data_IF_797137178147
#
_entry.id   IF_797137178147
#
_cell.length_a   1.000
_cell.length_b   1.000
_cell.length_c   1.000
_cell.angle_alpha   90.00
_cell.angle_beta   90.00
_cell.angle_gamma   90.00
#
_symmetry.space_group_name_H-M   'P 1'
#
loop_
_entity.id
_entity.type
_entity.pdbx_description
1 polymer ?
#
# COMPACT_ATOMS: atom_id res chain seq x y z
N UNK A 1 19.62 3.53 12.62
CA UNK A 1 19.28 2.83 11.42
C UNK A 1 19.77 1.58 11.42
N UNK A 2 18.94 0.50 11.66
CA UNK A 2 17.89 0.58 10.96
C UNK A 2 16.66 0.27 12.01
N UNK A 3 15.26 0.94 11.52
CA UNK A 3 14.09 1.38 11.81
C UNK A 3 13.96 -0.84 11.37
N UNK A 4 13.41 -1.56 12.33
CA UNK A 4 12.52 -2.85 12.06
C UNK A 4 11.36 -3.09 11.23
N UNK A 5 12.55 -2.90 9.69
CA UNK A 5 11.58 -2.58 8.02
C UNK A 5 11.49 -3.95 8.06
N UNK A 6 10.19 -3.85 8.04
CA UNK A 6 9.71 -5.52 6.81
C UNK A 6 10.05 -5.11 5.50
N UNK A 7 10.92 -5.92 5.14
CA UNK A 7 11.13 -6.16 3.61
C UNK A 7 9.80 -6.07 3.00
N UNK A 8 9.62 -5.67 1.75
CA UNK A 8 8.26 -5.84 0.75
C UNK A 8 8.59 -7.45 0.66
N UNK A 9 9.24 -8.24 0.79
CA UNK A 9 8.85 -9.44 0.64
C UNK A 9 8.14 -9.89 1.84
N UNK A 10 8.72 -9.69 3.44
CA UNK A 10 7.81 -10.14 4.43
C UNK A 10 6.68 -9.79 4.57
N UNK A 11 6.65 -8.10 4.19
CA UNK A 11 5.08 -7.80 3.73
C UNK A 11 3.96 -8.23 3.12
N UNK A 12 4.53 -8.62 1.55
CA UNK A 12 3.79 -9.47 0.85
C UNK A 12 3.36 -10.44 1.43
N UNK A 13 4.08 -11.44 2.23
CA UNK A 13 3.79 -12.65 2.48
C UNK A 13 2.36 -12.35 4.27
N UNK A 14 2.97 -10.85 4.82
CA UNK A 14 1.84 -10.98 5.72
C UNK A 14 0.30 -10.36 5.59
N UNK A 15 0.06 -9.56 4.11
CA UNK A 15 -0.65 -9.26 3.86
C UNK A 15 -1.33 -10.01 2.93
N UNK A 16 -0.83 -11.27 2.55
CA UNK A 16 -1.58 -12.12 1.44
C UNK A 16 -1.32 -11.56 -0.32
N UNK A 17 -0.43 -10.95 -0.66
CA UNK A 17 -0.47 -10.35 -1.42
C UNK A 17 0.96 -10.63 -2.35
N UNK A 18 1.90 -10.74 -3.07
CA UNK A 18 2.48 -10.52 -3.92
C UNK A 18 3.77 -9.53 -3.91
N UNK A 19 5.64 -9.88 -3.56
CA UNK A 19 6.04 -9.10 -3.81
C UNK A 19 6.22 -7.95 -5.14
N UNK A 20 6.07 -8.30 -5.94
CA UNK A 20 5.80 -7.35 -7.30
C UNK A 20 4.37 -6.42 -6.93
N UNK A 21 3.33 -7.01 -6.40
CA UNK A 21 1.77 -6.36 -6.23
C UNK A 21 2.48 -4.99 -5.89
N UNK A 22 3.06 -5.37 -4.33
CA UNK A 22 3.29 -4.29 -3.33
C UNK A 22 4.54 -3.27 -3.98
N UNK A 23 5.69 -3.31 -4.91
CA UNK A 23 6.02 -2.57 -5.73
C UNK A 23 6.03 -1.81 -7.01
N UNK A 24 4.71 -2.35 -7.09
CA UNK A 24 3.80 -1.65 -8.57
C UNK A 24 3.25 -0.82 -7.51
N UNK A 25 3.05 -0.83 -6.75
CA UNK A 25 1.80 0.46 -5.31
C UNK A 25 3.11 1.12 -5.12
N UNK A 26 4.35 0.97 -4.92
CA UNK A 26 5.06 1.66 -4.09
C UNK A 26 5.75 2.38 -4.74
N UNK A 27 5.93 1.68 -6.49
CA UNK A 27 6.57 2.74 -7.76
C UNK A 27 5.31 3.62 -8.88
N UNK A 28 4.41 3.66 -7.76
CA UNK A 28 3.00 4.49 -8.23
C UNK A 28 2.63 3.86 -9.75
N UNK A 29 3.28 2.88 -10.24
CA UNK A 29 2.39 2.10 -11.23
C UNK A 29 1.37 1.24 -10.78
N UNK A 30 0.59 1.04 -10.13
CA UNK A 30 -0.56 0.27 -9.50
C UNK A 30 -1.41 1.01 -8.64
N UNK A 31 -2.52 1.55 -8.82
CA UNK A 31 -3.49 2.03 -7.76
C UNK A 31 -3.56 0.88 -7.06
N UNK A 32 -3.50 1.25 -4.86
CA UNK A 32 -3.27 0.69 -3.57
C UNK A 32 -5.08 0.02 -3.95
N UNK A 33 -5.27 -0.96 -3.21
CA UNK A 33 -6.43 -2.08 -3.57
C UNK A 33 -6.91 -1.90 -2.10
N UNK A 34 -8.62 -2.16 -2.02
CA UNK A 34 -8.77 -2.21 -0.81
C UNK A 34 -8.24 -3.61 0.82
N UNK A 35 -7.93 -4.79 -0.72
CA UNK A 35 -6.98 -5.92 0.11
C UNK A 35 -5.83 -5.55 0.39
N UNK A 36 -5.31 -4.70 -0.20
CA UNK A 36 -3.87 -4.46 0.41
C UNK A 36 -4.14 -3.37 1.44
N UNK A 37 -4.69 -2.70 1.48
CA UNK A 37 -4.97 -1.25 2.51
C UNK A 37 -5.44 -2.03 3.52
N UNK A 38 -6.41 -3.43 3.39
CA UNK A 38 -6.89 -3.84 4.74
C UNK A 38 -5.31 -4.91 5.16
N UNK A 39 -4.68 -5.28 4.43
CA UNK A 39 -3.71 -6.20 5.01
C UNK A 39 -2.68 -5.01 5.96
N UNK A 40 -2.39 -4.10 5.07
CA UNK A 40 -1.53 -3.38 5.53
C UNK A 40 -2.22 -2.77 7.14
N UNK A 41 -3.42 -2.48 7.26
CA UNK A 41 -4.32 -1.97 8.08
C UNK A 41 -3.46 -3.28 9.76
N UNK A 42 -4.08 -4.31 9.37
CA UNK A 42 -3.46 -5.88 9.93
C UNK A 42 -2.17 -5.87 10.55
N UNK A 43 -1.25 -5.30 9.41
CA UNK A 43 0.31 -5.44 10.05
C UNK A 43 1.02 -4.29 10.23
N UNK A 44 0.52 -3.09 9.83
CA UNK A 44 0.98 -1.82 10.41
C UNK A 44 0.02 -1.42 11.43
N UNK A 45 -1.35 -1.59 11.52
CA UNK A 45 -2.38 -0.64 12.33
C UNK A 45 -2.86 0.50 11.79
N UNK A 46 -2.16 0.87 10.54
CA UNK A 46 -2.40 2.25 9.64
C UNK A 46 -3.99 1.30 9.20
N UNK A 47 -5.15 2.43 9.48
CA UNK A 47 -6.08 2.31 8.67
C UNK A 47 -6.22 2.25 6.99
N UNK A 48 -7.24 1.16 6.86
CA UNK A 48 -7.26 0.87 5.67
C UNK A 48 -7.61 1.89 4.86
N UNK A 49 -8.58 2.67 5.95
CA UNK A 49 -9.46 3.91 5.19
C UNK A 49 -8.53 5.32 5.18
N UNK A 50 -7.17 4.88 6.02
CA UNK A 50 -6.20 6.08 5.27
C UNK A 50 -5.62 6.09 4.00
N UNK A 51 -5.25 4.61 3.61
CA UNK A 51 -4.41 4.27 2.43
C UNK A 51 -5.31 4.77 1.37
N UNK A 52 -7.06 4.07 1.29
CA UNK A 52 -7.75 4.34 0.25
C UNK A 52 -7.83 5.72 0.26
N UNK A 53 -8.16 6.37 1.28
CA UNK A 53 -8.19 7.97 0.84
C UNK A 53 -7.33 8.90 0.22
N UNK A 54 -6.01 7.98 0.47
CA UNK A 54 -4.41 8.50 -0.60
C UNK A 54 -4.57 8.54 -1.68
N UNK A 55 -5.13 7.19 -1.87
CA UNK A 55 -5.34 6.78 -3.18
C UNK A 55 -6.65 7.43 -3.84
N UNK A 56 -7.71 8.32 -3.37
CA UNK A 56 -8.61 9.12 -3.94
C UNK A 56 -7.84 10.59 -3.95
N UNK A 57 -6.97 10.99 -3.19
CA UNK A 57 -6.53 11.85 -3.31
C UNK A 57 -5.95 12.48 -4.27
N UNK A 58 -5.06 10.94 -4.59
CA UNK A 58 -3.86 11.15 -6.00
C UNK A 58 -4.74 10.90 -7.20
N UNK A 59 -6.05 9.82 -7.05
CA UNK A 59 -6.50 9.91 -8.28
C UNK A 59 -7.65 11.28 -9.05
N UNK A 60 -7.56 12.13 -7.68
CA UNK A 60 -8.32 13.71 -8.16
C UNK A 60 -7.38 14.45 -8.47
N UNK A 61 -5.79 14.22 -8.44
CA UNK A 61 -4.76 15.14 -8.11
C UNK A 61 -4.45 14.93 -10.37
N UNK A 62 -4.77 13.59 -10.35
CA UNK A 62 -3.88 12.99 -11.80
C UNK A 62 -5.53 13.26 -12.60
N UNK A 63 -6.47 13.12 -12.39
CA UNK A 63 -7.83 13.99 -13.11
C UNK A 63 -7.90 15.41 -13.96
N UNK A 64 -6.72 15.87 -12.71
CA UNK A 64 -6.88 17.84 -12.53
C UNK A 64 -5.99 18.32 -13.66
N UNK A 65 -4.82 17.66 -14.12
CA UNK A 65 -3.67 17.67 -14.86
C UNK A 65 -4.48 17.92 -16.42
#
# INVERSE_FOLDING_TARGET
MESHGYNTRDLSMLIGSTPEALESIIAEQKAMTDNIAQGLEMVLGVSAGMWMNLQRAYDQAIKSE
#
